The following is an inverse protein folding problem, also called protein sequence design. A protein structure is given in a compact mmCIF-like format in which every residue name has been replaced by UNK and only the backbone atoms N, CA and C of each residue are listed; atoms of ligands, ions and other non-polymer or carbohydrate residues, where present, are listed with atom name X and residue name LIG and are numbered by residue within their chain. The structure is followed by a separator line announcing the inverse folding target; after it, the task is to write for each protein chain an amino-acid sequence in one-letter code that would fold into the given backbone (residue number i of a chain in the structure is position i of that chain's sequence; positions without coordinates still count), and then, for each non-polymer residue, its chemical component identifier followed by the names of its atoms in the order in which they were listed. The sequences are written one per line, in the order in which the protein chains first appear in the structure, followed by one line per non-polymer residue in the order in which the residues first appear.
data_IF_941619920480
#
_entry.id   IF_941619920480
#
_cell.length_a   1.000
_cell.length_b   1.000
_cell.length_c   1.000
_cell.angle_alpha   90.00
_cell.angle_beta   90.00
_cell.angle_gamma   90.00
#
_symmetry.space_group_name_H-M   'P 1'
#
loop_
_entity.id
_entity.type
_entity.pdbx_description
1 polymer ?
#
# COMPACT_ATOMS: atom_id res chain seq x y z
N UNK A 1 -2.70 2.27 13.25
CA UNK A 1 -1.62 0.73 13.55
C UNK A 1 -0.89 0.81 11.81
N UNK A 2 -2.32 0.29 10.87
CA UNK A 2 -1.78 0.22 9.84
C UNK A 2 -2.30 1.49 8.74
N UNK A 3 -1.88 1.47 7.77
CA UNK A 3 -2.48 2.88 6.83
C UNK A 3 -4.03 2.04 6.04
N UNK A 4 -4.83 2.68 7.16
CA UNK A 4 -6.19 2.57 7.02
C UNK A 4 -6.99 3.28 5.47
N UNK A 5 -7.04 2.66 4.83
CA UNK A 5 -7.54 3.24 3.02
C UNK A 5 -7.65 2.03 2.49
N UNK A 6 -8.28 2.09 0.93
CA UNK A 6 -9.08 1.40 0.38
C UNK A 6 -7.83 0.81 -0.30
N UNK A 7 -7.94 -0.65 -0.83
CA UNK A 7 -6.83 -1.73 -1.68
C UNK A 7 -6.62 -0.30 -2.95
N UNK A 8 -7.61 -0.28 -3.49
CA UNK A 8 -7.14 0.87 -4.76
C UNK A 8 -6.55 1.94 -4.44
N UNK A 9 -7.00 2.91 -3.26
CA UNK A 9 -5.69 4.32 -2.93
C UNK A 9 -4.34 3.51 -2.18
N UNK A 10 -4.25 2.09 -1.41
CA UNK A 10 -3.03 2.19 -1.42
C UNK A 10 -2.10 1.87 -2.87
N UNK A 11 -2.72 1.33 -3.78
CA UNK A 11 -2.21 0.85 -4.66
C UNK A 11 -1.52 2.34 -5.69
N UNK A 12 -2.05 3.39 -5.48
CA UNK A 12 -2.28 4.38 -6.32
C UNK A 12 -1.31 5.58 -5.29
N UNK A 13 -0.73 4.89 -4.25
CA UNK A 13 0.19 6.21 -3.56
C UNK A 13 1.55 6.19 -4.48
N UNK A 14 1.70 7.75 -4.20
CA UNK A 14 2.51 8.35 -5.60
C UNK A 14 3.98 8.76 -4.02
N UNK A 15 5.11 8.27 -4.65
CA UNK A 15 6.10 8.55 -3.67
C UNK A 15 6.41 10.19 -2.89
N UNK A 16 6.07 10.98 -3.94
CA UNK A 16 6.33 12.42 -3.61
C UNK A 16 5.15 12.70 -3.18
N UNK A 17 4.63 12.11 -2.76
CA UNK A 17 2.84 12.45 -1.56
C UNK A 17 3.23 11.90 -0.60
N UNK A 18 4.15 11.37 0.01
CA UNK A 18 4.82 11.15 1.49
C UNK A 18 5.75 12.17 1.73
N UNK A 19 5.73 12.37 3.29
CA UNK A 19 6.41 13.10 4.21
C UNK A 19 6.23 12.63 5.06
N UNK A 20 7.53 12.87 6.18
CA UNK A 20 7.85 13.24 7.76
C UNK A 20 7.63 14.03 8.17
N UNK A 21 6.88 13.67 9.28
CA UNK A 21 6.19 14.53 9.99
C UNK A 21 6.78 14.05 11.78
N UNK A 22 7.79 14.83 12.42
CA UNK A 22 7.86 14.45 13.56
C UNK A 22 8.12 13.05 13.90
N UNK A 23 7.22 11.80 14.17
CA UNK A 23 7.30 10.82 14.90
C UNK A 23 6.59 9.96 13.70
N UNK A 24 5.97 10.60 13.09
CA UNK A 24 5.06 9.45 11.98
C UNK A 24 5.24 9.96 10.16
N UNK A 25 4.96 8.88 9.62
CA UNK A 25 5.06 8.75 8.00
C UNK A 25 3.27 9.48 7.82
N UNK A 26 3.16 10.82 6.88
CA UNK A 26 2.20 11.30 6.45
C UNK A 26 2.12 10.98 4.93
N UNK A 27 0.70 10.37 4.67
CA UNK A 27 0.24 9.86 3.33
C UNK A 27 -0.60 10.88 2.39
N UNK A 28 -0.57 11.63 1.55
CA UNK A 28 -1.40 12.24 0.91
C UNK A 28 -2.23 11.64 -0.13
N UNK A 29 -2.86 11.22 -0.29
CA UNK A 29 -3.72 10.71 -1.44
C UNK A 29 -4.39 11.59 -2.41
N UNK A 30 -4.33 11.43 -3.95
CA UNK A 30 -4.68 12.23 -4.61
C UNK A 30 -5.99 11.96 -4.61
N UNK A 31 -6.76 13.33 -5.11
CA UNK A 31 -7.98 13.21 -4.87
C UNK A 31 -9.20 12.57 -5.15
N UNK A 32 -10.16 11.78 -4.66
CA UNK A 32 -11.01 10.66 -5.33
C UNK A 32 -11.93 11.69 -5.91
N UNK A 33 -12.92 11.69 -6.77
CA UNK A 33 -13.81 12.45 -7.63
C UNK A 33 -14.95 12.40 -6.16
N UNK A 34 -15.15 12.05 -5.20
CA UNK A 34 -16.67 12.55 -4.19
C UNK A 34 -15.91 13.32 -3.12
N UNK A 35 -15.19 14.74 -3.39
CA UNK A 35 -14.77 15.16 -2.36
C UNK A 35 -14.28 16.58 -2.84
N UNK A 36 -15.85 17.24 -2.85
CA UNK A 36 -15.67 18.81 -2.60
C UNK A 36 -15.63 19.31 -1.46
N UNK A 37 -14.63 19.14 -0.88
CA UNK A 37 -14.68 20.02 0.19
C UNK A 37 -13.95 21.41 -0.32
N UNK A 38 -14.69 22.44 0.25
CA UNK A 38 -14.72 23.55 -0.10
C UNK A 38 -13.34 24.45 0.50
N UNK A 39 -12.83 24.94 -0.52
CA UNK A 39 -11.67 25.71 -0.58
C UNK A 39 -10.34 25.02 0.00
N UNK A 40 -9.53 24.62 -1.16
CA UNK A 40 -7.89 24.71 -1.69
C UNK A 40 -7.25 23.79 -0.49
N UNK A 41 -7.51 23.09 0.32
CA UNK A 41 -6.98 22.34 1.11
C UNK A 41 -7.06 20.61 0.92
N UNK A 42 -5.52 20.18 0.95
CA UNK A 42 -4.54 18.74 0.68
C UNK A 42 -6.06 18.27 1.68
N UNK A 43 -6.72 16.83 1.15
CA UNK A 43 -7.42 15.84 2.16
C UNK A 43 -6.61 16.05 3.32
N UNK A 44 -6.92 15.50 4.44
CA UNK A 44 -6.20 15.15 5.93
C UNK A 44 -5.24 13.91 5.30
N UNK A 45 -3.93 14.20 5.73
CA UNK A 45 -3.28 13.16 5.16
C UNK A 45 -3.52 12.50 6.20
N UNK A 46 -3.13 10.59 5.82
CA UNK A 46 -3.28 9.35 6.26
C UNK A 46 -1.71 9.44 7.47
N UNK A 47 -1.51 9.58 8.50
CA UNK A 47 -0.43 9.15 9.45
C UNK A 47 -0.41 7.86 9.81
N UNK A 48 0.84 7.34 9.95
CA UNK A 48 1.42 5.80 10.10
C UNK A 48 2.45 6.26 10.78
N UNK A 49 2.33 5.16 11.90
CA UNK A 49 3.55 5.40 13.30
C UNK A 49 4.27 3.97 12.97
N UNK A 50 5.31 4.11 13.32
CA UNK A 50 6.00 3.04 13.54
C UNK A 50 5.64 1.63 15.13
N UNK A 51 4.97 0.53 15.00
CA UNK A 51 5.56 -0.24 15.78
C UNK A 51 6.85 -1.07 16.25
N UNK A 52 7.33 -0.22 17.07
CA UNK A 52 8.69 -1.42 17.50
C UNK A 52 8.48 -2.54 18.48
N UNK A 53 7.01 -2.45 18.74
CA UNK A 53 6.70 -4.02 19.18
C UNK A 53 6.69 -4.97 18.77
N UNK A 54 6.23 -4.87 17.88
CA UNK A 54 5.69 -5.89 17.12
C UNK A 54 6.51 -6.02 15.26
N UNK A 55 7.73 -5.98 15.35
CA UNK A 55 8.30 -5.27 13.65
C UNK A 55 7.75 -6.35 12.64
N UNK A 56 7.12 -7.55 12.76
CA UNK A 56 6.65 -8.43 11.56
C UNK A 56 5.30 -7.44 11.01
N UNK A 57 4.73 -6.56 12.27
CA UNK A 57 3.40 -6.08 11.20
C UNK A 57 3.42 -4.28 11.25
N UNK A 58 5.18 -4.21 11.09
CA UNK A 58 5.37 -2.39 11.39
C UNK A 58 5.28 -1.83 10.40
N UNK A 59 4.90 -0.66 9.02
CA UNK A 59 4.11 -0.54 8.23
C UNK A 59 5.73 0.40 7.70
N UNK A 60 6.13 1.15 8.70
CA UNK A 60 7.55 1.88 8.26
C UNK A 60 8.70 0.62 8.40
N UNK A 61 8.76 0.03 8.84
CA UNK A 61 9.74 -1.36 8.75
C UNK A 61 9.58 -1.68 7.54
N UNK A 62 8.50 -2.15 7.08
CA UNK A 62 7.68 -2.95 6.05
C UNK A 62 8.47 -2.04 4.52
N UNK A 63 7.87 -1.03 4.94
CA UNK A 63 8.59 0.24 3.35
C UNK A 63 9.58 0.46 3.39
N UNK A 64 10.32 0.29 4.62
CA UNK A 64 12.10 0.17 4.31
C UNK A 64 12.56 -0.92 3.61
N UNK A 65 12.25 -1.99 3.80
CA UNK A 65 12.61 -3.25 3.65
C UNK A 65 12.08 -3.21 1.79
N UNK A 66 11.13 -2.95 1.44
CA UNK A 66 10.30 -2.66 -0.08
C UNK A 66 11.64 -1.41 -0.58
N UNK A 67 11.64 -0.66 -0.09
CA UNK A 67 12.85 0.28 -0.73
C UNK A 67 14.08 -0.02 -0.95
N UNK A 68 14.57 -0.64 -0.04
CA UNK A 68 16.08 -1.50 -0.02
C UNK A 68 15.85 -2.76 -1.24
N UNK A 69 14.86 -3.40 -1.41
CA UNK A 69 14.59 -4.36 -2.44
C UNK A 69 14.37 -3.69 -3.89
N UNK A 70 13.63 -2.43 -3.95
CA UNK A 70 12.78 -1.86 -4.81
C UNK A 70 12.87 -0.56 -4.94
N UNK A 71 14.21 0.13 -5.94
CA UNK A 71 14.18 1.56 -5.97
C UNK A 71 13.08 2.40 -6.69
N UNK A 72 12.18 3.11 -6.25
CA UNK A 72 11.00 3.43 -7.05
C UNK A 72 11.50 4.80 -8.14
N UNK A 73 10.49 4.19 -9.03
CA UNK A 73 11.03 5.39 -10.41
C UNK A 73 10.41 6.65 -10.14
N UNK A 74 10.71 7.95 -9.19
CA UNK A 74 10.07 8.71 -8.50
C UNK A 74 8.69 9.42 -8.01
N UNK A 75 7.80 8.58 -8.99
CA UNK A 75 6.11 8.71 -9.36
C UNK A 75 5.17 7.96 -8.28
N UNK A 76 5.01 6.89 -8.72
CA UNK A 76 4.52 5.43 -7.85
C UNK A 76 5.08 4.60 -6.85
N UNK A 77 4.63 4.34 -5.98
CA UNK A 77 5.21 3.79 -5.30
C UNK A 77 5.35 2.27 -5.09
N UNK A 78 4.00 1.77 -6.02
CA UNK A 78 4.05 0.84 -6.33
C UNK A 78 3.96 0.39 -7.78
N UNK A 79 5.39 -0.82 -8.47
CA UNK A 79 5.00 -0.53 -9.91
C UNK A 79 3.83 -1.22 -10.32
N UNK A 80 3.48 -0.92 -11.78
CA UNK A 80 2.38 -1.43 -12.67
C UNK A 80 1.15 -1.26 -11.86
N UNK A 81 0.02 -1.80 -12.60
CA UNK A 81 -1.52 -1.85 -12.70
C UNK A 81 -2.41 -2.69 -11.53
N UNK A 82 -3.20 -2.37 -11.09
CA UNK A 82 -4.22 -3.67 -10.13
C UNK A 82 -3.21 -4.55 -9.68
N UNK A 83 -2.38 -4.06 -8.31
CA UNK A 83 -1.41 -4.64 -7.65
C UNK A 83 -2.54 -5.51 -6.13
N UNK A 84 -3.49 -4.75 -6.04
CA UNK A 84 -4.65 -5.32 -5.15
C UNK A 84 -5.07 -6.64 -5.62
N UNK A 85 -5.54 -6.41 -7.48
CA UNK A 85 -5.97 -7.69 -7.57
C UNK A 85 -4.95 -8.83 -7.63
N UNK A 86 -3.57 -8.46 -7.99
CA UNK A 86 -2.29 -9.15 -8.24
C UNK A 86 -2.21 -10.12 -7.08
N UNK A 87 -2.31 -9.34 -6.11
CA UNK A 87 -2.39 -9.76 -4.57
C UNK A 87 -3.05 -10.75 -4.59
N UNK A 88 -4.73 -10.76 -4.45
CA UNK A 88 -5.61 -10.89 -4.17
C UNK A 88 -5.27 -12.87 -4.89
N UNK A 89 -5.00 -12.84 -6.21
CA UNK A 89 -4.57 -13.85 -7.20
C UNK A 89 -3.84 -14.69 -6.35
N UNK A 90 -2.52 -14.04 -6.18
CA UNK A 90 -1.56 -14.91 -5.38
C UNK A 90 -2.13 -15.68 -4.01
N UNK A 91 -2.73 -14.52 -3.07
CA UNK A 91 -3.59 -15.09 -2.11
C UNK A 91 -4.30 -16.09 -1.81
N UNK A 92 -5.65 -16.08 -2.74
CA UNK A 92 -6.67 -17.35 -3.49
C UNK A 92 -5.52 -18.43 -3.78
N UNK A 93 -5.00 -18.46 -4.86
CA UNK A 93 -4.11 -20.05 -4.28
C UNK A 93 -3.13 -20.44 -3.39
N UNK A 94 -2.66 -19.86 -2.44
CA UNK A 94 -2.16 -19.92 -1.33
C UNK A 94 -3.70 -20.67 -0.58
N UNK A 95 -4.29 -20.20 -0.35
CA UNK A 95 -5.34 -20.37 0.31
C UNK A 95 -6.09 -21.79 0.01
N UNK A 96 -6.48 -21.71 -1.28
CA UNK A 96 -7.14 -23.07 -2.36
C UNK A 96 -6.05 -24.39 -1.53
N UNK A 97 -7.22 -25.26 -1.17
CA UNK A 97 -6.62 -26.74 -0.94
C UNK A 97 -6.60 -27.30 -1.69
N UNK A 98 -4.64 -27.71 -1.64
CA UNK A 98 -3.80 -29.05 -2.05
C UNK A 98 -4.43 -29.00 -3.33
N UNK A 99 -5.66 -29.74 -3.31
CA UNK A 99 -6.20 -30.67 -4.39
C UNK A 99 -6.55 -30.10 -5.82
N UNK A 100 -6.88 -28.43 -5.68
CA UNK A 100 -7.32 -27.38 -6.49
C UNK A 100 -5.85 -26.73 -7.09
N UNK A 101 -5.04 -26.96 -5.99
CA UNK A 101 -3.26 -26.49 -6.49
C UNK A 101 -2.89 -27.55 -7.68
N UNK A 102 -2.92 -28.75 -7.94
CA UNK A 102 -2.81 -29.89 -8.97
C UNK A 102 -3.40 -29.61 -9.76
N UNK A 103 -5.02 -29.46 -10.24
CA UNK A 103 -5.49 -29.33 -11.32
C UNK A 103 -5.00 -27.94 -12.05
N UNK A 104 -4.84 -26.94 -11.34
CA UNK A 104 -4.62 -25.81 -11.81
C UNK A 104 -3.11 -26.29 -12.65
N UNK A 105 -1.81 -26.45 -12.08
CA UNK A 105 -0.52 -26.69 -13.18
C UNK A 105 -1.16 -27.78 -14.33
N UNK A 106 -1.91 -28.77 -14.77
CA UNK A 106 -2.11 -29.70 -15.39
C UNK A 106 -3.01 -29.39 -16.85
N UNK A 107 -2.96 -27.81 -16.65
CA UNK A 107 -3.51 -27.55 -18.44
C UNK A 107 -2.71 -26.21 -18.95
#
# INVERSE_FOLDING_TARGET
WNLMCKAGSAESIQFDHMCWDEDHLQIFFSHSKTGQTTGGRPGDPRRVYANPTCPEICLILALGIYLLCYLPDRTILFPGRSQSKRFLQIFSKILSPPEDRQRARSI
#
